data_IF_111708259689
#
_entry.id   IF_111708259689
#
_cell.length_a   1.000
_cell.length_b   1.000
_cell.length_c   1.000
_cell.angle_alpha   90.00
_cell.angle_beta   90.00
_cell.angle_gamma   90.00
#
_symmetry.space_group_name_H-M   'P 1'
#
loop_
_entity.id
_entity.type
_entity.pdbx_description
1 polymer ?
#
# COMPACT_ATOMS: atom_id res chain seq x y z
N UNK A 1 26.09 -5.29 -15.91
CA UNK A 1 24.96 -4.89 -16.93
C UNK A 1 23.67 -4.18 -16.14
N UNK A 2 23.90 -4.04 -14.68
CA UNK A 2 22.94 -3.86 -13.44
C UNK A 2 22.88 -2.30 -13.38
N UNK A 3 23.62 -1.73 -13.46
CA UNK A 3 24.02 -0.20 -12.84
C UNK A 3 23.04 0.74 -13.92
N UNK A 4 22.81 0.29 -15.23
CA UNK A 4 21.62 0.58 -15.88
C UNK A 4 20.45 1.51 -15.35
N UNK A 5 19.56 0.39 -14.75
CA UNK A 5 18.47 0.50 -14.42
C UNK A 5 17.81 1.11 -12.97
N UNK A 6 19.12 1.45 -12.22
CA UNK A 6 18.84 2.74 -10.82
C UNK A 6 18.49 3.74 -11.15
N UNK A 7 19.09 4.08 -12.37
CA UNK A 7 19.11 5.88 -12.44
C UNK A 7 17.56 6.42 -13.00
N UNK A 8 17.23 5.47 -13.77
CA UNK A 8 15.48 5.89 -14.52
C UNK A 8 14.63 6.21 -12.96
N UNK A 9 14.35 5.41 -11.92
CA UNK A 9 13.95 5.50 -10.70
C UNK A 9 13.84 7.08 -10.10
N UNK A 10 15.39 7.10 -9.75
CA UNK A 10 15.95 8.98 -9.14
C UNK A 10 15.20 10.26 -9.63
N UNK A 11 15.40 10.18 -11.00
CA UNK A 11 14.85 11.45 -11.83
C UNK A 11 13.22 11.57 -11.90
N UNK A 12 12.34 10.54 -11.35
CA UNK A 12 10.49 10.58 -11.53
C UNK A 12 10.35 11.74 -10.22
N UNK A 13 11.08 11.61 -8.78
CA UNK A 13 10.67 11.95 -7.79
C UNK A 13 10.55 12.91 -7.58
N UNK A 14 11.42 14.29 -8.45
CA UNK A 14 11.75 15.65 -7.85
C UNK A 14 10.63 16.72 -8.50
N UNK A 15 9.16 16.70 -8.23
CA UNK A 15 8.75 17.92 -8.89
C UNK A 15 7.14 17.49 -8.78
N UNK A 16 6.78 17.27 -7.31
CA UNK A 16 5.49 18.36 -6.96
C UNK A 16 5.30 18.91 -5.39
N UNK A 17 6.46 20.55 -5.86
CA UNK A 17 6.49 21.40 -4.71
C UNK A 17 4.76 22.18 -5.16
N UNK A 18 3.71 22.10 -4.21
CA UNK A 18 2.27 22.58 -4.77
C UNK A 18 1.10 22.32 -3.68
N UNK A 19 1.00 23.38 -2.86
CA UNK A 19 -0.19 23.87 -2.64
C UNK A 19 -0.84 22.84 -0.85
N UNK A 20 -0.44 23.47 0.06
CA UNK A 20 -0.88 23.34 1.24
C UNK A 20 -2.80 22.81 1.67
N UNK A 21 -2.49 21.76 1.69
CA UNK A 21 -4.10 21.43 2.45
C UNK A 21 -3.71 19.98 3.83
N UNK A 22 -3.47 19.89 4.93
CA UNK A 22 -3.24 18.94 5.61
C UNK A 22 -3.35 17.58 5.08
N UNK A 23 -2.47 16.76 4.36
CA UNK A 23 -2.91 15.39 3.69
C UNK A 23 -2.27 14.62 4.88
N UNK A 24 -3.01 13.87 5.52
CA UNK A 24 -2.44 12.66 5.94
C UNK A 24 -2.66 10.93 4.58
N UNK A 25 -1.51 10.53 4.99
CA UNK A 25 -1.27 9.18 3.84
C UNK A 25 -1.99 8.35 3.97
N UNK A 26 -3.81 8.32 3.34
CA UNK A 26 -4.87 7.43 3.61
C UNK A 26 -5.08 7.27 2.21
N UNK A 27 -5.71 5.79 2.12
CA UNK A 27 -6.81 5.28 0.73
C UNK A 27 -8.06 6.57 0.55
N UNK A 28 -8.69 7.16 1.33
CA UNK A 28 -9.08 7.90 0.72
C UNK A 28 -8.30 9.61 1.37
N UNK A 29 -7.53 10.13 0.53
CA UNK A 29 -7.62 11.85 0.58
C UNK A 29 -8.75 12.17 0.71
N UNK A 30 -8.33 13.67 0.94
CA UNK A 30 -9.58 15.01 0.75
C UNK A 30 -10.42 14.82 -0.43
N UNK A 31 -11.50 15.22 0.08
CA UNK A 31 -12.41 15.43 -1.93
C UNK A 31 -11.85 16.44 -2.43
N UNK A 32 -11.11 15.61 -3.63
CA UNK A 32 -10.73 16.57 -5.07
C UNK A 32 -9.53 16.08 -4.84
N UNK A 33 -8.70 15.29 -3.71
CA UNK A 33 -7.31 15.05 -4.28
C UNK A 33 -7.03 14.02 -4.96
N UNK A 34 -6.05 14.20 -4.89
CA UNK A 34 -5.45 12.60 -5.65
C UNK A 34 -4.00 12.40 -5.14
N UNK A 35 -3.86 11.35 -4.58
CA UNK A 35 -3.20 10.22 -4.16
C UNK A 35 -1.62 9.39 -4.95
N UNK A 36 -0.78 9.52 -5.01
CA UNK A 36 0.52 8.56 -5.55
C UNK A 36 0.79 7.81 -4.67
N UNK A 37 0.55 6.56 -4.71
CA UNK A 37 1.16 5.27 -3.55
C UNK A 37 2.19 4.20 -4.34
N UNK A 38 2.65 4.07 -3.70
CA UNK A 38 3.80 3.02 -3.92
C UNK A 38 4.94 2.71 -2.49
N UNK A 39 4.35 0.71 -2.51
CA UNK A 39 4.84 0.16 -2.23
C UNK A 39 5.67 -1.18 -2.41
N UNK A 40 7.23 -0.96 -1.78
CA UNK A 40 7.79 -1.89 -2.25
C UNK A 40 8.08 -3.06 -1.86
N UNK A 41 8.58 -4.29 -1.71
CA UNK A 41 9.38 -5.21 -1.17
C UNK A 41 9.63 -6.43 -1.81
N UNK A 42 10.93 -6.95 -1.66
CA UNK A 42 11.43 -8.08 -2.25
C UNK A 42 10.61 -9.14 -2.63
N UNK A 43 9.21 -9.60 -2.81
CA UNK A 43 8.53 -10.32 -3.51
C UNK A 43 7.24 -9.65 -4.24
N UNK A 44 7.18 -8.09 -3.83
CA UNK A 44 5.70 -7.43 -4.28
C UNK A 44 5.91 -5.72 -4.42
N UNK A 45 5.67 -5.74 -5.91
CA UNK A 45 5.72 -4.07 -6.04
C UNK A 45 3.94 -3.34 -6.29
N UNK A 46 3.60 -2.91 -5.47
CA UNK A 46 2.42 -2.31 -5.38
C UNK A 46 2.57 -0.42 -6.43
N UNK A 47 1.37 -0.20 -6.81
CA UNK A 47 1.51 1.83 -7.43
C UNK A 47 0.29 1.60 -7.40
N UNK A 48 -0.13 2.70 -7.18
CA UNK A 48 -1.90 2.94 -6.99
C UNK A 48 -1.79 4.29 -7.17
N UNK A 49 -2.37 5.19 -8.35
CA UNK A 49 -2.92 6.21 -8.43
C UNK A 49 -4.40 6.45 -8.09
N UNK A 50 -5.19 7.40 -6.72
CA UNK A 50 -6.16 7.42 -6.16
C UNK A 50 -6.92 8.84 -6.27
N UNK A 51 -8.19 9.14 -6.48
CA UNK A 51 -8.66 10.86 -6.66
C UNK A 51 -10.30 9.90 -5.66
N UNK A 52 -10.35 11.09 -4.93
CA UNK A 52 -11.41 11.35 -4.58
C UNK A 52 -12.38 12.36 -4.38
N UNK A 53 -13.55 11.35 -4.86
CA UNK A 53 -14.94 12.00 -5.04
C UNK A 53 -15.22 13.05 -4.29
N UNK A 54 -15.29 12.23 -3.11
CA UNK A 54 -15.92 12.57 -1.54
C UNK A 54 -15.00 12.15 -0.67
N UNK A 55 -15.35 12.96 0.81
CA UNK A 55 -14.21 12.79 1.71
C UNK A 55 -14.63 11.26 2.45
N UNK A 56 -15.64 10.43 1.81
CA UNK A 56 -15.41 9.05 2.27
C UNK A 56 -15.29 7.67 0.62
N UNK A 57 -15.32 8.50 -0.35
CA UNK A 57 -15.35 7.59 -1.46
C UNK A 57 -14.23 8.20 -2.42
N UNK A 58 -13.17 7.45 -2.47
CA UNK A 58 -12.02 7.32 -3.75
C UNK A 58 -12.00 6.12 -5.15
N UNK A 59 -11.51 6.61 -6.01
CA UNK A 59 -11.17 5.21 -6.92
C UNK A 59 -10.23 5.56 -7.26
N UNK A 60 -9.33 4.08 -7.13
CA UNK A 60 -7.87 4.29 -7.75
C UNK A 60 -7.76 2.99 -8.75
N UNK A 61 -6.77 3.13 -9.42
CA UNK A 61 -6.01 1.80 -10.38
C UNK A 61 -4.83 1.68 -9.52
N UNK A 62 -4.87 0.53 -9.21
CA UNK A 62 -3.53 -0.29 -8.73
C UNK A 62 -2.73 -0.97 -9.96
N UNK A 63 -1.46 -0.95 -9.73
CA UNK A 63 -0.72 -2.08 -10.36
C UNK A 63 -0.12 -2.80 -9.40
N UNK A 64 0.42 -3.74 -9.28
CA UNK A 64 0.99 -4.97 -8.25
C UNK A 64 1.58 -6.07 -9.37
N UNK A 65 2.83 -6.21 -9.24
CA UNK A 65 3.66 -7.15 -9.70
C UNK A 65 4.44 -7.94 -8.41
N UNK A 66 3.79 -9.12 -8.79
CA UNK A 66 5.11 -10.27 -7.97
C UNK A 66 5.99 -10.83 -9.15
N UNK A 67 6.69 -12.34 -8.43
CA UNK A 67 7.39 -12.44 -9.20
C UNK A 67 7.01 -13.37 -10.89
N UNK A 68 6.00 -13.86 -10.26
CA UNK A 68 5.02 -14.61 -11.74
C UNK A 68 3.66 -13.89 -12.19
N UNK A 69 3.13 -12.87 -11.44
CA UNK A 69 2.24 -12.56 -11.89
C UNK A 69 2.26 -10.74 -11.70
N UNK A 70 1.79 -10.16 -13.00
CA UNK A 70 1.07 -8.40 -13.11
C UNK A 70 -0.30 -8.21 -13.01
N UNK A 71 -0.77 -7.84 -11.94
CA UNK A 71 -2.33 -7.11 -12.43
C UNK A 71 -2.76 -5.76 -12.09
N UNK A 72 -3.45 -5.54 -13.06
CA UNK A 72 -3.90 -4.28 -12.83
C UNK A 72 -5.68 -4.11 -12.67
N UNK A 73 -5.35 -3.44 -11.46
CA UNK A 73 -6.93 -3.80 -10.95
C UNK A 73 -7.61 -2.08 -10.53
N UNK A 74 -8.54 -1.63 -11.12
CA UNK A 74 -9.39 -0.38 -10.48
C UNK A 74 -10.53 -0.87 -9.72
N UNK A 75 -10.47 -0.26 -8.24
CA UNK A 75 -10.61 -0.01 -7.05
C UNK A 75 -11.63 0.87 -6.94
N UNK A 76 -12.62 0.84 -6.02
CA UNK A 76 -13.57 1.58 -5.03
C UNK A 76 -12.96 1.70 -3.75
N UNK A 77 -12.43 2.63 -3.05
CA UNK A 77 -11.95 2.70 -1.62
C UNK A 77 -13.29 3.88 -1.10
N UNK A 78 -13.87 3.12 0.40
CA UNK A 78 -14.82 3.52 1.10
C UNK A 78 -14.30 3.39 2.07
N UNK A 79 -13.96 5.04 3.03
CA UNK A 79 -14.07 5.34 4.31
C UNK A 79 -14.99 5.37 4.95
N UNK A 80 -15.25 4.23 5.59
CA UNK A 80 -16.53 3.48 6.35
C UNK A 80 -16.67 4.08 7.60
N UNK A 81 -16.40 4.46 8.52
CA UNK A 81 -15.77 5.36 9.89
C UNK A 81 -14.46 6.05 9.60
N UNK A 82 -14.61 7.06 10.06
CA UNK A 82 -13.58 8.32 10.81
C UNK A 82 -13.93 8.81 12.32
N UNK A 83 -13.29 8.23 13.42
CA UNK A 83 -13.12 9.11 14.35
C UNK A 83 -12.05 10.30 14.95
N UNK A 84 -12.02 11.79 14.64
CA UNK A 84 -11.44 12.39 15.06
C UNK A 84 -11.41 13.13 16.71
N UNK A 85 -10.82 12.39 17.20
CA UNK A 85 -10.17 13.43 18.70
C UNK A 85 -9.42 14.42 18.67
N UNK A 86 -9.14 15.06 19.51
CA UNK A 86 -8.11 16.27 19.63
C UNK A 86 -6.81 15.54 19.72
N UNK A 87 -6.52 14.52 20.03
CA UNK A 87 -4.91 14.27 20.24
C UNK A 87 -4.70 13.01 18.78
N UNK A 88 -5.91 12.21 18.61
CA UNK A 88 -5.84 11.08 17.61
C UNK A 88 -6.81 10.81 16.21
N UNK A 89 -6.66 10.15 15.68
CA UNK A 89 -7.77 9.91 14.17
C UNK A 89 -7.91 8.29 14.24
N UNK A 90 -8.64 7.76 13.65
CA UNK A 90 -8.67 6.39 13.81
C UNK A 90 -9.70 6.67 12.60
N UNK A 91 -9.29 5.12 11.56
CA UNK A 91 -9.97 4.73 10.39
C UNK A 91 -10.34 3.56 9.99
N UNK A 92 -11.45 3.31 9.09
CA UNK A 92 -11.91 1.87 8.66
C UNK A 92 -12.23 2.45 7.62
N UNK A 93 -11.52 1.80 6.65
CA UNK A 93 -11.66 1.39 5.00
C UNK A 93 -11.89 0.01 4.46
N UNK A 94 -13.11 0.25 3.24
CA UNK A 94 -12.96 -1.04 2.69
C UNK A 94 -12.79 -0.71 1.06
N UNK A 95 -11.78 -1.71 0.50
CA UNK A 95 -12.25 -1.44 -0.99
C UNK A 95 -12.43 -2.98 -1.73
N UNK A 96 -12.92 -2.79 -3.06
CA UNK A 96 -13.35 -3.73 -3.85
C UNK A 96 -12.23 -3.22 -5.17
N UNK A 97 -12.52 -4.33 -5.52
CA UNK A 97 -12.36 -4.05 -7.27
C UNK A 97 -12.47 -5.24 -8.37
N UNK A 98 -12.40 -5.05 -9.69
CA UNK A 98 -12.24 -6.25 -10.67
C UNK A 98 -11.23 -5.77 -11.00
N UNK A 99 -10.33 -6.66 -11.57
CA UNK A 99 -9.38 -6.08 -12.56
C UNK A 99 -8.71 -7.41 -13.57
N UNK A 100 -7.74 -7.48 -14.13
CA UNK A 100 -7.15 -8.18 -15.26
C UNK A 100 -5.76 -8.66 -13.91
N UNK A 101 -5.15 -10.22 -13.88
CA UNK A 101 -3.98 -10.39 -13.75
C UNK A 101 -3.25 -10.87 -15.37
N UNK A 102 -2.10 -10.95 -15.15
CA UNK A 102 -1.52 -11.59 -16.46
C UNK A 102 -0.56 -12.37 -15.72
N UNK A 103 -0.47 -14.26 -15.98
CA UNK A 103 -0.01 -15.22 -15.32
C UNK A 103 0.38 -15.84 -16.47
N UNK A 104 1.91 -16.37 -16.50
CA UNK A 104 2.44 -17.39 -17.57
C UNK A 104 2.11 -16.74 -19.03
N UNK A 105 2.11 -15.28 -19.38
CA UNK A 105 1.28 -14.74 -20.38
C UNK A 105 -0.09 -14.74 -20.76
N UNK A 106 -0.64 -15.66 -19.57
CA UNK A 106 -2.30 -15.38 -20.49
C UNK A 106 -3.11 -14.52 -18.96
N UNK A 107 -4.33 -13.72 -19.86
CA UNK A 107 -5.02 -12.73 -18.84
C UNK A 107 -5.95 -13.74 -18.32
N UNK A 108 -6.54 -13.20 -16.96
CA UNK A 108 -6.86 -14.10 -15.86
C UNK A 108 -8.26 -12.73 -15.71
N UNK A 109 -9.10 -13.06 -14.80
CA UNK A 109 -10.03 -12.12 -14.27
C UNK A 109 -9.93 -12.33 -12.83
N UNK A 110 -9.69 -11.10 -12.62
CA UNK A 110 -9.16 -11.18 -10.96
C UNK A 110 -10.10 -10.06 -10.30
N UNK A 111 -10.54 -10.73 -8.35
CA UNK A 111 -11.42 -9.79 -7.72
C UNK A 111 -10.94 -9.64 -6.76
N UNK A 112 -11.25 -8.08 -6.49
CA UNK A 112 -9.95 -7.36 -4.70
C UNK A 112 -11.36 -7.15 -3.84
N UNK A 113 -10.78 -7.40 -2.58
CA UNK A 113 -11.58 -7.06 -1.36
C UNK A 113 -10.30 -6.59 -0.18
N UNK A 114 -10.21 -5.64 0.14
CA UNK A 114 -9.76 -4.92 1.38
C UNK A 114 -10.31 -4.16 2.33
N UNK A 115 -9.52 -4.80 3.74
CA UNK A 115 -9.91 -4.14 4.47
C UNK A 115 -8.51 -3.29 5.64
N UNK A 116 -8.54 -2.02 5.52
CA UNK A 116 -7.55 -1.28 6.72
C UNK A 116 -8.50 -0.80 7.60
N UNK A 117 -7.74 -0.75 8.31
CA UNK A 117 -7.74 -0.25 9.87
C UNK A 117 -6.64 0.94 10.61
N UNK A 118 -7.07 1.79 10.82
CA UNK A 118 -5.45 2.50 11.20
C UNK A 118 -6.08 3.47 12.21
N UNK A 119 -5.33 3.62 13.38
CA UNK A 119 -5.30 4.94 14.72
C UNK A 119 -3.68 5.64 14.53
N UNK A 120 -3.70 6.34 15.18
CA UNK A 120 -2.91 7.10 15.03
C UNK A 120 -2.73 8.24 15.94
N UNK A 121 -1.89 9.19 16.81
CA UNK A 121 -1.87 9.63 17.79
C UNK A 121 -0.28 10.72 17.23
N UNK A 122 0.11 12.14 17.63
CA UNK A 122 0.90 12.67 17.26
C UNK A 122 2.43 11.44 17.70
N UNK A 123 2.18 10.53 18.67
CA UNK A 123 3.43 9.92 19.09
C UNK A 123 3.32 8.31 18.81
N UNK A 124 2.03 7.92 18.54
CA UNK A 124 1.76 6.30 18.36
C UNK A 124 0.79 6.19 16.93
N UNK A 125 1.38 5.15 16.24
CA UNK A 125 0.42 4.44 15.42
C UNK A 125 0.44 3.20 15.07
N UNK A 126 -1.06 2.68 15.06
CA UNK A 126 -1.08 1.06 14.87
C UNK A 126 -2.23 0.84 13.88
N UNK A 127 -1.71 -0.11 12.70
CA UNK A 127 -2.26 0.12 11.40
C UNK A 127 -2.40 -2.10 11.23
N UNK A 128 -4.04 -2.25 10.55
CA UNK A 128 -4.22 -3.49 10.38
C UNK A 128 -4.40 -3.47 8.67
N UNK A 129 -4.02 -3.56 7.82
CA UNK A 129 -4.36 -4.19 6.66
C UNK A 129 -4.67 -5.45 5.65
N UNK A 130 -5.39 -5.93 5.43
CA UNK A 130 -5.90 -6.87 4.74
C UNK A 130 -5.61 -6.56 3.22
N UNK A 131 -5.67 -7.57 2.42
CA UNK A 131 -5.86 -7.76 0.90
C UNK A 131 -6.59 -8.99 0.73
N UNK A 132 -7.66 -9.18 -0.13
CA UNK A 132 -7.36 -10.71 -0.80
C UNK A 132 -8.07 -10.13 -2.14
N UNK A 133 -7.38 -11.21 -3.31
CA UNK A 133 -7.27 -11.47 -4.23
C UNK A 133 -8.00 -12.93 -5.00
N UNK A 134 -8.53 -12.90 -5.41
CA UNK A 134 -9.52 -14.45 -5.86
C UNK A 134 -9.48 -14.41 -7.66
N UNK A 135 -8.81 -15.00 -8.44
CA UNK A 135 -9.18 -15.20 -9.81
C UNK A 135 -9.42 -16.34 -9.88
N UNK A 136 -10.42 -15.65 -10.89
CA UNK A 136 -11.65 -16.34 -11.50
C UNK A 136 -11.46 -16.98 -13.03
N UNK A 137 -10.65 -18.18 -13.27
CA UNK A 137 -10.20 -18.85 -14.54
C UNK A 137 -11.48 -19.41 -14.50
N UNK A 138 -12.33 -18.72 -15.61
CA UNK A 138 -13.64 -19.67 -16.50
C UNK A 138 -13.17 -19.95 -17.68
N UNK A 139 -11.73 -19.35 -18.11
CA UNK A 139 -11.42 -20.10 -19.61
C UNK A 139 -10.34 -21.10 -19.79
N UNK A 140 -9.79 -21.22 -18.81
CA UNK A 140 -8.36 -21.94 -19.00
C UNK A 140 -8.89 -23.42 -18.08
N UNK A 141 -9.04 -24.22 -17.86
CA UNK A 141 -9.18 -25.66 -17.32
C UNK A 141 -7.74 -25.96 -16.28
N UNK A 142 -7.17 -25.95 -17.00
CA UNK A 142 -5.59 -25.89 -16.61
C UNK A 142 -5.23 -25.16 -15.60
N UNK A 143 -5.20 -24.12 -15.28
CA UNK A 143 -5.13 -22.92 -14.19
C UNK A 143 -6.41 -22.56 -13.24
N UNK A 144 -5.78 -23.30 -11.66
CA UNK A 144 -7.34 -23.58 -11.04
C UNK A 144 -7.31 -22.07 -10.56
N UNK A 145 -8.72 -22.14 -10.15
CA UNK A 145 -9.04 -20.67 -9.28
C UNK A 145 -8.62 -20.69 -7.91
N UNK A 146 -7.90 -19.48 -7.86
CA UNK A 146 -7.15 -19.63 -6.75
C UNK A 146 -7.47 -18.26 -6.08
N UNK A 147 -7.03 -18.44 -4.73
CA UNK A 147 -7.59 -17.25 -4.07
C UNK A 147 -5.93 -16.79 -2.72
N UNK A 148 -5.64 -15.88 -3.34
CA UNK A 148 -4.63 -15.02 -2.66
C UNK A 148 -4.59 -13.79 -1.89
N UNK A 149 -2.93 -13.29 -0.75
CA UNK A 149 -3.56 -12.08 -0.34
C UNK A 149 -2.59 -11.92 0.63
N UNK A 150 -2.76 -10.69 1.47
CA UNK A 150 -1.66 -10.74 2.91
C UNK A 150 -2.49 -9.91 3.93
N UNK A 151 -1.99 -10.05 4.95
CA UNK A 151 -2.31 -9.46 6.12
C UNK A 151 -0.99 -8.69 6.93
N UNK A 152 -1.12 -7.71 7.23
CA UNK A 152 -0.29 -6.85 7.80
C UNK A 152 -0.66 -6.04 8.87
N UNK A 153 0.07 -6.17 9.87
CA UNK A 153 -0.28 -4.86 11.14
C UNK A 153 1.38 -4.62 10.91
N UNK A 154 0.93 -3.42 11.52
CA UNK A 154 1.91 -2.43 12.10
C UNK A 154 2.12 -1.59 13.32
N UNK A 155 2.96 -0.93 13.88
CA UNK A 155 2.73 -0.47 15.17
C UNK A 155 4.26 0.57 15.13
N UNK A 156 4.02 1.62 15.81
CA UNK A 156 4.78 2.93 15.35
C UNK A 156 4.80 3.66 16.47
N UNK A 157 6.09 4.30 16.50
CA UNK A 157 6.25 5.65 17.52
C UNK A 157 7.05 6.64 17.01
N UNK A 158 6.73 7.95 17.70
CA UNK A 158 7.65 9.29 17.09
C UNK A 158 8.68 9.35 18.13
N UNK A 159 10.08 9.29 18.04
CA UNK A 159 10.89 9.76 19.59
C UNK A 159 10.68 11.46 19.62
N UNK A 160 10.00 11.95 19.01
CA UNK A 160 9.80 13.37 19.24
C UNK A 160 8.77 13.77 18.32
N UNK A 161 8.18 15.32 19.23
CA UNK A 161 7.08 14.90 18.44
C UNK A 161 7.55 16.47 17.53
N UNK A 162 7.03 16.64 16.11
CA UNK A 162 6.98 17.46 14.88
C UNK A 162 5.81 18.33 14.77
N UNK A 163 6.25 19.67 14.26
CA UNK A 163 5.13 20.34 13.65
C UNK A 163 4.61 19.89 12.15
N UNK A 164 3.73 20.06 11.86
CA UNK A 164 3.30 19.76 10.31
C UNK A 164 3.91 19.76 9.45
N UNK A 165 4.86 21.14 9.24
CA UNK A 165 5.88 21.19 8.13
C UNK A 165 7.10 20.64 8.50
N UNK A 166 7.33 20.23 9.18
CA UNK A 166 8.61 19.67 10.00
C UNK A 166 8.85 18.05 9.90
N UNK A 167 9.90 17.75 9.46
CA UNK A 167 10.25 16.10 9.22
C UNK A 167 9.90 15.63 10.81
N UNK A 168 8.79 15.02 10.26
CA UNK A 168 8.63 13.81 11.55
C UNK A 168 9.06 12.23 10.80
N UNK A 169 9.47 12.28 11.87
CA UNK A 169 10.25 10.50 12.02
C UNK A 169 9.91 9.16 12.78
N UNK A 170 9.46 8.51 12.55
CA UNK A 170 8.65 7.43 13.03
C UNK A 170 9.43 5.80 13.14
N UNK A 171 9.33 5.45 14.09
CA UNK A 171 10.30 3.69 14.06
C UNK A 171 8.98 2.74 13.88
N UNK A 172 9.08 2.40 12.95
CA UNK A 172 7.77 1.82 12.72
C UNK A 172 8.58 -0.40 12.71
N UNK A 173 7.33 -1.06 13.41
CA UNK A 173 7.54 -2.41 13.35
C UNK A 173 6.18 -2.95 12.37
N UNK A 174 6.94 -3.78 11.07
CA UNK A 174 5.94 -4.40 10.72
C UNK A 174 5.82 -6.54 10.93
N UNK A 175 4.39 -6.48 10.68
CA UNK A 175 4.04 -7.94 10.82
C UNK A 175 3.52 -8.36 9.60
N UNK A 176 4.06 -8.96 8.28
CA UNK A 176 3.18 -9.55 7.16
C UNK A 176 3.24 -10.84 7.00
N UNK A 177 2.07 -11.46 6.84
CA UNK A 177 2.13 -12.77 5.99
C UNK A 177 0.96 -13.08 5.24
N UNK A 178 1.50 -13.56 4.30
CA UNK A 178 0.95 -13.70 2.69
C UNK A 178 -0.20 -15.02 2.79
N UNK A 179 -1.41 -15.00 2.20
CA UNK A 179 -2.47 -15.84 2.96
C UNK A 179 -2.69 -16.70 1.42
N UNK A 180 -2.77 -18.16 1.02
CA UNK A 180 -2.97 -18.79 -0.15
C UNK A 180 -2.14 -18.86 -1.32
N UNK A 181 -1.20 -19.57 -0.43
CA UNK A 181 0.11 -19.78 -1.69
C UNK A 181 -0.64 -21.01 -2.75
N UNK A 182 -1.24 -20.58 -4.33
CA UNK A 182 -1.12 -21.14 -5.04
C UNK A 182 0.23 -21.60 -5.33
N UNK A 183 0.46 -22.73 -6.01
CA UNK A 183 1.98 -22.85 -6.77
C UNK A 183 2.34 -21.69 -7.85
N UNK A 184 2.37 -21.23 -7.82
CA UNK A 184 2.91 -19.77 -8.96
C UNK A 184 2.21 -18.57 -8.65
N UNK A 185 2.10 -18.05 -7.38
CA UNK A 185 1.94 -17.05 -7.59
C UNK A 185 2.74 -15.71 -6.98
N UNK A 186 3.99 -16.04 -6.89
CA UNK A 186 5.20 -15.66 -6.13
C UNK A 186 5.36 -14.60 -5.33
N UNK A 187 4.22 -14.20 -5.05
CA UNK A 187 3.60 -13.83 -3.50
C UNK A 187 4.85 -14.69 -2.47
N UNK A 188 5.49 -13.92 -0.86
CA UNK A 188 6.16 -14.80 -0.39
C UNK A 188 5.19 -15.94 0.53
N UNK A 189 6.40 -16.28 1.67
CA UNK A 189 5.84 -17.87 2.59
C UNK A 189 5.07 -17.59 3.01
N UNK A 190 4.02 -18.63 3.46
CA UNK A 190 2.88 -18.15 4.36
C UNK A 190 3.56 -18.01 6.22
N UNK A 191 4.84 -17.63 6.12
CA UNK A 191 5.52 -17.64 7.30
C UNK A 191 5.41 -16.47 7.86
N UNK A 192 5.19 -15.85 8.98
CA UNK A 192 5.21 -14.26 9.08
C UNK A 192 6.51 -13.63 8.88
N UNK A 193 6.32 -12.48 8.21
CA UNK A 193 7.80 -11.50 7.80
C UNK A 193 7.62 -10.09 8.78
N UNK A 194 8.86 -10.37 9.92
CA UNK A 194 8.89 -8.89 10.31
C UNK A 194 9.93 -7.81 9.72
N UNK A 195 9.55 -6.83 9.57
CA UNK A 195 9.96 -5.50 9.04
C UNK A 195 10.35 -4.63 9.83
N UNK A 196 11.69 -4.11 9.98
CA UNK A 196 12.13 -2.85 11.03
C UNK A 196 11.90 -1.64 9.76
N UNK A 197 11.08 -0.53 10.25
CA UNK A 197 11.40 0.51 9.26
C UNK A 197 11.34 1.83 9.57
N UNK A 198 12.06 2.89 9.32
CA UNK A 198 12.13 4.21 9.14
C UNK A 198 11.08 4.84 8.49
N UNK A 199 9.80 5.42 9.04
CA UNK A 199 9.25 6.75 8.00
C UNK A 199 9.44 7.94 8.01
N UNK A 200 9.68 8.75 7.55
CA UNK A 200 9.65 10.04 7.39
C UNK A 200 8.59 10.72 7.00
N UNK A 201 8.39 11.82 7.28
CA UNK A 201 7.09 12.15 7.18
C UNK A 201 7.06 13.69 7.06
N UNK A 202 6.77 14.46 5.83
CA UNK A 202 6.85 15.98 5.91
C UNK A 202 5.45 16.74 4.88
N UNK A 203 4.13 17.54 5.59
CA UNK A 203 3.25 18.33 4.69
C UNK A 203 2.39 16.70 4.10
N UNK A 204 2.56 16.71 2.70
CA UNK A 204 1.70 15.83 2.06
C UNK A 204 2.51 14.26 1.46
N UNK A 205 3.74 14.66 2.42
CA UNK A 205 4.17 13.48 1.55
C UNK A 205 5.12 12.37 2.46
N UNK A 206 5.00 11.07 2.45
CA UNK A 206 5.61 9.95 3.27
C UNK A 206 6.50 9.14 2.50
N UNK A 207 7.79 9.05 3.27
CA UNK A 207 8.62 7.59 3.01
C UNK A 207 8.92 6.94 3.71
N UNK A 208 8.73 5.94 3.39
CA UNK A 208 9.34 4.45 4.36
C UNK A 208 10.73 3.48 3.63
N UNK A 209 11.55 3.43 4.85
CA UNK A 209 12.84 2.57 4.39
C UNK A 209 12.95 1.42 5.42
N UNK A 210 12.76 0.11 4.70
CA UNK A 210 12.87 -0.99 6.34
C UNK A 210 13.95 -1.93 5.45
N UNK A 211 14.06 -2.73 7.15
CA UNK A 211 14.73 -4.22 6.48
C UNK A 211 13.74 -5.52 7.13
N UNK A 212 13.80 -6.52 6.20
CA UNK A 212 13.19 -7.19 6.91
C UNK A 212 14.49 -8.62 7.85
N UNK A 213 13.85 -8.82 8.91
CA UNK A 213 14.81 -9.71 9.78
C UNK A 213 15.22 -11.07 8.68
N UNK A 214 14.60 -11.37 7.86
CA UNK A 214 15.02 -12.67 7.11
C UNK A 214 15.66 -12.22 5.82
N UNK A 215 16.11 -10.84 5.13
CA UNK A 215 16.54 -10.09 4.50
C UNK A 215 15.82 -9.52 3.45
N UNK A 216 16.54 -8.74 2.88
CA UNK A 216 15.79 -7.59 1.76
C UNK A 216 15.57 -6.51 2.20
N UNK A 217 14.95 -5.44 1.39
CA UNK A 217 14.76 -3.83 1.78
C UNK A 217 13.23 -3.60 1.04
N UNK A 218 12.77 -2.89 2.08
CA UNK A 218 11.06 -2.34 1.61
C UNK A 218 11.52 -1.10 1.63
N UNK A 219 11.07 -0.33 0.71
CA UNK A 219 10.64 1.12 0.35
C UNK A 219 9.31 1.74 -0.09
N UNK A 220 8.42 2.31 0.57
CA UNK A 220 7.19 2.76 0.08
C UNK A 220 7.43 4.47 0.45
N UNK A 221 6.37 4.71 -0.46
CA UNK A 221 6.04 6.13 -1.36
C UNK A 221 4.88 6.68 -1.01
N UNK A 222 4.11 7.78 -0.87
CA UNK A 222 3.07 8.42 -1.13
C UNK A 222 2.98 9.63 -0.57
N UNK A 223 2.68 10.56 -2.18
CA UNK A 223 2.32 12.14 -1.94
C UNK A 223 0.63 11.66 -2.33
N UNK A 224 0.35 12.99 -1.86
CA UNK A 224 -1.38 13.41 -1.52
C UNK A 224 -0.99 15.26 -2.64
N UNK A 225 -1.91 15.41 -3.72
CA UNK A 225 -1.70 16.81 -4.61
C UNK A 225 -3.04 17.10 -4.80
#
# INVERSE_FOLDING_TARGET
>A
MVLRRFTALLFGALVVVGFGARSEAHPVPYKGAWGLMSFNSPDMTEVSLVHSFTSQLAVATTYLKSSDSEFYIPRLNWLAKRWNNEDSQANIYLSGGIGSEVFKNENQTVRMAGLGMDWESRRYYVLFDQMYLHRDNRRNLAIPNESYGYMKFRVGTAPFLAEYDELNVWLILQAERYIGRGSGSGLGGEEVELTQMLRFYVRNTLWEIGARLNGGWVFNYMVHF
#
